data_IF_995675132681
#
_entry.id   IF_995675132681
#
_cell.length_a   1.000
_cell.length_b   1.000
_cell.length_c   1.000
_cell.angle_alpha   90.00
_cell.angle_beta   90.00
_cell.angle_gamma   90.00
#
_symmetry.space_group_name_H-M   'P 1'
#
loop_
_entity.id
_entity.type
_entity.pdbx_description
1 polymer ?
#
# COMPACT_ATOMS: atom_id res chain seq x y z
N UNK A 1 -6.91 23.17 -25.59
CA UNK A 1 -6.10 22.27 -25.07
C UNK A 1 -6.36 22.28 -23.41
N UNK A 2 -7.57 21.92 -22.77
CA UNK A 2 -7.08 21.53 -21.11
C UNK A 2 -6.14 21.51 -20.36
N UNK A 3 -5.04 21.95 -19.88
CA UNK A 3 -4.34 21.89 -19.44
C UNK A 3 -4.96 20.98 -17.61
N UNK A 4 -5.24 19.77 -17.68
CA UNK A 4 -5.80 19.42 -16.41
C UNK A 4 -4.32 19.26 -15.66
N UNK A 5 -4.11 20.62 -14.82
CA UNK A 5 -3.72 20.80 -13.27
C UNK A 5 -3.70 19.50 -12.71
N UNK A 6 -3.38 18.40 -12.48
CA UNK A 6 -4.05 17.55 -11.57
C UNK A 6 -2.89 17.78 -10.36
N UNK A 7 -3.15 18.49 -9.25
CA UNK A 7 -2.01 18.83 -8.34
C UNK A 7 -1.12 17.69 -8.43
N UNK A 8 0.01 18.32 -7.94
CA UNK A 8 0.78 17.81 -6.87
C UNK A 8 0.98 16.86 -5.78
N UNK A 9 -0.55 16.58 -5.72
CA UNK A 9 -0.69 15.72 -4.11
C UNK A 9 -1.12 14.13 -4.99
N UNK A 10 -0.43 13.41 -6.39
CA UNK A 10 -0.92 12.88 -7.01
C UNK A 10 0.37 11.70 -6.90
N UNK A 11 1.57 12.24 -6.96
CA UNK A 11 2.81 11.11 -6.96
C UNK A 11 2.86 10.82 -5.59
N UNK A 12 3.08 9.75 -5.60
CA UNK A 12 3.73 8.73 -4.14
C UNK A 12 4.92 9.34 -3.59
N UNK A 13 5.44 9.82 -2.45
CA UNK A 13 6.54 10.05 -1.58
C UNK A 13 7.89 8.36 -1.83
N UNK A 14 8.79 8.68 -1.95
CA UNK A 14 9.99 7.57 -2.30
C UNK A 14 9.56 6.69 -1.25
N UNK A 15 9.40 6.67 0.08
CA UNK A 15 8.53 6.59 1.20
C UNK A 15 7.81 5.37 1.05
N UNK A 16 6.47 6.07 0.83
CA UNK A 16 5.13 5.47 0.37
C UNK A 16 5.12 4.12 -0.69
N UNK A 17 6.42 4.74 -1.86
CA UNK A 17 6.83 3.51 -2.68
C UNK A 17 7.64 2.67 -2.25
N UNK A 18 8.33 2.95 -1.20
CA UNK A 18 9.40 1.62 -0.54
C UNK A 18 7.86 0.68 0.00
N UNK A 19 7.12 1.36 0.35
CA UNK A 19 6.06 0.68 1.95
C UNK A 19 5.18 -0.18 0.64
N UNK A 20 4.94 -0.09 -0.43
CA UNK A 20 4.21 -0.47 -1.43
C UNK A 20 5.33 -1.87 -2.09
N UNK A 21 6.67 -1.60 -2.35
CA UNK A 21 7.48 -2.40 -2.78
C UNK A 21 7.48 -3.56 -2.02
N UNK A 22 7.89 -3.28 -0.53
CA UNK A 22 7.56 -4.30 0.64
C UNK A 22 7.11 -5.07 0.69
N UNK A 23 5.31 -4.29 0.68
CA UNK A 23 4.47 -5.15 0.51
C UNK A 23 4.12 -6.09 -0.63
N UNK A 24 4.91 -6.33 -2.37
CA UNK A 24 4.55 -6.96 -3.01
C UNK A 24 6.00 -8.42 -3.23
N UNK A 25 6.91 -7.81 -2.57
CA UNK A 25 8.17 -8.68 -2.01
C UNK A 25 8.27 -9.16 -1.22
N UNK A 26 6.82 -9.09 -0.17
CA UNK A 26 6.68 -9.68 0.95
C UNK A 26 5.72 -10.95 0.92
N UNK A 27 6.14 -12.45 1.57
CA UNK A 27 5.41 -13.51 1.61
C UNK A 27 4.99 -13.93 3.06
N UNK A 28 4.90 -12.61 3.82
CA UNK A 28 3.58 -12.21 4.76
C UNK A 28 2.07 -11.83 4.34
N UNK A 29 2.11 -11.67 3.15
CA UNK A 29 0.91 -11.16 2.69
C UNK A 29 0.23 -11.65 1.40
N UNK A 30 -0.54 -12.08 1.44
CA UNK A 30 -1.11 -12.39 -0.28
C UNK A 30 -1.88 -10.77 -0.56
N UNK A 31 -1.24 -10.42 -1.66
CA UNK A 31 -1.68 -9.29 -2.01
C UNK A 31 -2.78 -9.37 -3.58
N UNK A 32 -3.16 -10.75 -4.01
CA UNK A 32 -4.35 -11.49 -5.09
C UNK A 32 -5.38 -11.78 -4.67
N UNK A 33 -5.21 -12.32 -3.12
CA UNK A 33 -6.65 -11.98 -2.25
C UNK A 33 -6.80 -10.61 -1.38
N UNK A 34 -8.82 -10.40 -1.19
CA UNK A 34 -8.63 -9.53 -0.12
C UNK A 34 -7.83 -9.30 0.98
N UNK A 35 -7.24 -8.19 0.95
CA UNK A 35 -6.39 -8.08 2.52
C UNK A 35 -7.18 -6.57 2.93
N UNK A 36 -7.02 -6.56 4.67
CA UNK A 36 -7.36 -5.03 5.35
C UNK A 36 -5.69 -4.46 5.29
N UNK A 37 -6.44 -3.03 5.36
CA UNK A 37 -4.95 -2.23 5.97
C UNK A 37 -4.32 -2.60 7.08
N UNK A 38 -4.56 -2.85 8.55
CA UNK A 38 -4.31 -3.72 9.17
C UNK A 38 -3.31 -4.84 8.81
N UNK A 39 -3.63 -5.91 7.78
CA UNK A 39 -2.52 -6.94 7.44
C UNK A 39 -1.31 -6.33 7.00
N UNK A 40 -1.81 -5.81 5.99
CA UNK A 40 -0.93 -4.77 5.50
C UNK A 40 0.61 -4.24 6.16
N UNK A 41 -0.11 -3.56 7.42
CA UNK A 41 0.65 -2.90 8.38
C UNK A 41 1.59 -3.75 9.02
N UNK A 42 0.90 -5.20 9.38
CA UNK A 42 1.65 -6.27 10.41
C UNK A 42 2.90 -6.56 9.42
N UNK A 43 2.31 -7.14 8.07
CA UNK A 43 3.58 -7.21 7.47
C UNK A 43 4.98 -6.19 7.44
N UNK A 44 4.27 -5.06 6.97
CA UNK A 44 5.75 -4.26 7.22
C UNK A 44 6.39 -4.04 8.51
N UNK A 45 5.45 -4.43 9.27
CA UNK A 45 6.17 -4.20 10.90
C UNK A 45 7.42 -5.11 10.83
N UNK A 46 7.38 -6.32 9.89
CA UNK A 46 8.44 -7.69 10.30
C UNK A 46 9.31 -6.94 9.36
N UNK A 47 9.57 -6.12 8.84
CA UNK A 47 10.80 -5.27 7.86
C UNK A 47 11.27 -4.15 8.74
N UNK A 48 10.62 -4.07 10.21
CA UNK A 48 11.05 -3.00 10.93
C UNK A 48 12.79 -3.25 10.99
N UNK A 49 13.08 -4.65 11.26
CA UNK A 49 14.25 -4.95 11.75
C UNK A 49 15.60 -3.88 10.76
N UNK A 50 16.65 -3.60 11.29
CA UNK A 50 17.51 -2.77 10.97
C UNK A 50 18.74 -3.79 10.52
N UNK A 51 18.51 -4.94 10.14
CA UNK A 51 19.65 -5.91 9.80
C UNK A 51 18.61 -6.82 8.06
N UNK A 52 17.83 -5.92 8.22
CA UNK A 52 17.31 -6.69 6.74
C UNK A 52 17.39 -5.40 6.02
N UNK A 53 17.81 -5.99 4.24
CA UNK A 53 18.61 -5.02 3.78
C UNK A 53 17.17 -3.88 3.14
N UNK A 54 15.73 -4.90 3.45
CA UNK A 54 14.44 -4.00 3.32
C UNK A 54 14.30 -2.96 4.50
N UNK A 55 15.16 -2.73 5.35
CA UNK A 55 14.67 -2.36 6.64
C UNK A 55 13.84 -1.04 6.56
N UNK A 56 12.86 -1.17 7.40
CA UNK A 56 11.59 -0.21 7.15
C UNK A 56 11.76 0.50 8.66
N UNK A 57 12.72 1.98 8.47
CA UNK A 57 12.63 3.19 9.84
C UNK A 57 11.55 3.44 10.72
N UNK A 58 10.67 3.36 9.79
CA UNK A 58 9.43 4.19 10.49
C UNK A 58 8.16 3.58 9.18
N UNK A 59 7.60 2.70 10.35
CA UNK A 59 5.95 2.03 9.51
C UNK A 59 5.05 2.98 9.49
N UNK A 60 4.12 2.98 8.74
CA UNK A 60 2.79 3.67 8.54
C UNK A 60 1.94 2.95 9.89
N UNK A 61 0.83 4.03 9.65
CA UNK A 61 -0.27 3.80 10.25
C UNK A 61 -1.23 3.10 9.44
N UNK A 62 -2.55 2.51 9.92
CA UNK A 62 -3.24 1.84 9.02
C UNK A 62 -4.28 2.81 8.21
N UNK A 63 -4.28 4.17 8.61
CA UNK A 63 -4.91 5.00 7.72
C UNK A 63 -4.27 5.88 6.67
N UNK A 64 -2.97 5.92 6.92
CA UNK A 64 -1.54 6.35 5.70
C UNK A 64 -2.26 5.15 4.82
N UNK A 65 -2.02 4.04 5.23
CA UNK A 65 -1.91 2.60 4.36
C UNK A 65 -3.23 2.84 3.28
N UNK A 66 -3.84 2.67 3.65
CA UNK A 66 -5.66 3.10 3.06
C UNK A 66 -5.41 4.32 2.07
N UNK A 67 -4.20 4.90 2.75
CA UNK A 67 -4.42 6.55 1.73
C UNK A 67 -3.44 6.11 0.33
N UNK A 68 -2.21 5.40 1.16
CA UNK A 68 -1.30 5.01 0.24
C UNK A 68 -1.64 3.96 -1.27
N UNK A 69 -2.42 2.96 -0.65
CA UNK A 69 -3.27 1.74 -1.76
C UNK A 69 -4.24 2.33 -2.71
N UNK A 70 -5.26 3.63 -1.97
CA UNK A 70 -5.75 4.22 -3.16
C UNK A 70 -5.00 5.35 -3.88
N UNK A 71 -4.05 5.95 -3.03
CA UNK A 71 -2.97 6.84 -4.05
C UNK A 71 -2.05 6.40 -4.90
N UNK A 72 -1.97 4.85 -4.68
CA UNK A 72 -1.14 3.88 -5.83
C UNK A 72 -1.90 3.83 -6.94
N UNK A 73 -3.13 3.74 -6.96
CA UNK A 73 -3.85 3.23 -8.22
C UNK A 73 -4.04 1.95 -8.36
N UNK A 74 -2.41 0.85 -7.77
CA UNK A 74 -2.46 -0.37 -8.05
C UNK A 74 -3.45 -1.26 -7.62
N UNK A 75 -3.94 -0.68 -6.34
CA UNK A 75 -5.04 -1.41 -5.88
C UNK A 75 -6.39 -1.32 -5.85
N UNK A 76 -7.62 -2.53 -5.69
CA UNK A 76 -8.60 -2.25 -5.53
C UNK A 76 -9.70 -2.00 -4.33
N UNK A 77 -10.34 -1.30 -4.60
CA UNK A 77 -11.01 -0.78 -2.62
C UNK A 77 -12.47 -1.77 -2.96
N UNK A 78 -12.38 -2.69 -1.97
CA UNK A 78 -14.03 -2.92 -1.65
C UNK A 78 -14.31 -2.93 -0.03
N UNK A 79 -15.63 -2.88 -0.25
CA UNK A 79 -16.42 -2.79 1.35
C UNK A 79 -16.86 -3.45 1.80
N UNK A 80 -16.41 -4.31 2.65
CA UNK A 80 -17.25 -5.38 3.23
C UNK A 80 -18.57 -4.70 4.35
N UNK A 81 -19.48 -5.40 4.58
CA UNK A 81 -20.75 -5.52 5.45
C UNK A 81 -20.77 -4.50 6.68
N UNK A 82 -19.50 -4.55 7.33
CA UNK A 82 -19.33 -3.54 8.54
C UNK A 82 -18.40 -1.93 7.92
N UNK A 83 -18.24 -1.77 6.54
CA UNK A 83 -17.84 -1.08 6.17
C UNK A 83 -16.52 -0.71 6.53
N UNK A 84 -15.72 -1.95 6.45
CA UNK A 84 -13.92 -1.91 6.44
C UNK A 84 -13.62 -2.10 4.81
N UNK A 85 -12.68 -1.18 4.37
CA UNK A 85 -11.90 -1.34 3.33
C UNK A 85 -11.15 -2.89 2.95
N UNK A 86 -11.32 -3.40 2.38
CA UNK A 86 -10.61 -4.46 1.54
C UNK A 86 -10.22 -4.09 0.66
N UNK A 87 -8.90 -4.48 0.53
CA UNK A 87 -7.76 -4.15 -1.03
C UNK A 87 -7.36 -5.47 -1.47
N UNK A 88 -7.17 -5.40 -2.98
CA UNK A 88 -6.55 -6.74 -3.69
C UNK A 88 -5.60 -5.60 -4.86
N UNK A 89 -4.86 -6.26 -4.82
CA UNK A 89 -4.10 -6.15 -6.26
C UNK A 89 -4.92 -6.00 -7.55
N UNK A 90 -4.75 -4.99 -8.08
CA UNK A 90 -5.22 -5.27 -9.98
C UNK A 90 -4.22 -5.81 -10.70
N UNK A 91 -4.64 -6.97 -11.40
CA UNK A 91 -3.88 -7.51 -12.42
C UNK A 91 -4.16 -7.00 -13.55
N UNK A 92 -3.27 -6.68 -13.90
CA UNK A 92 -3.27 -5.99 -15.07
C UNK A 92 -2.13 -4.38 -14.74
N UNK A 93 -0.99 -4.29 -14.86
CA UNK A 93 0.46 -3.50 -14.96
C UNK A 93 2.14 -3.78 -14.32
N UNK A 94 2.28 -4.90 -15.30
CA UNK A 94 3.56 -5.36 -15.40
C UNK A 94 4.54 -4.56 -16.08
#
# INVERSE_FOLDING_TARGET
MTTNKRARATRMTKLEQRWVKILKNSENIDLTQSFTAARALDALLLYRNPRSKLALRHAPNKYRLNYVFKKSGEFVCTKDVGNRNHWTLKEGRF
#
